data_IF_057945618239
#
_entry.id   IF_057945618239
#
_cell.length_a   1.000
_cell.length_b   1.000
_cell.length_c   1.000
_cell.angle_alpha   90.00
_cell.angle_beta   90.00
_cell.angle_gamma   90.00
#
_symmetry.space_group_name_H-M   'P 1'
#
loop_
_entity.id
_entity.type
_entity.pdbx_description
1 polymer ?
#
# COMPACT_ATOMS: atom_id res chain seq x y z
N UNK A 1 35.22 41.23 14.87
CA UNK A 1 35.24 41.72 15.80
C UNK A 1 34.07 42.55 16.16
N UNK A 2 32.99 41.80 16.29
CA UNK A 2 31.50 42.33 16.30
C UNK A 2 30.56 41.03 16.95
N UNK A 3 30.82 40.27 17.60
CA UNK A 3 29.87 38.87 17.94
C UNK A 3 29.98 39.37 19.81
N UNK A 4 30.86 39.23 20.27
CA UNK A 4 30.70 39.67 21.65
C UNK A 4 29.82 40.62 21.73
N UNK A 5 29.17 41.83 21.25
CA UNK A 5 28.14 42.53 21.63
C UNK A 5 26.67 42.36 21.57
N UNK A 6 27.09 41.29 20.35
CA UNK A 6 25.43 40.83 20.08
C UNK A 6 24.95 39.88 21.07
N UNK A 7 25.71 38.78 21.34
CA UNK A 7 25.65 38.07 22.81
C UNK A 7 25.56 38.84 23.87
N UNK A 8 25.96 39.78 24.59
CA UNK A 8 25.19 40.73 25.36
C UNK A 8 24.61 41.68 25.77
N UNK A 9 23.78 41.90 24.28
CA UNK A 9 22.50 42.26 24.02
C UNK A 9 21.14 41.39 24.21
N UNK A 10 21.69 39.80 23.76
CA UNK A 10 20.60 39.21 23.90
C UNK A 10 20.47 38.36 25.34
N UNK A 11 21.49 38.43 26.23
CA UNK A 11 21.41 38.41 27.61
C UNK A 11 20.66 39.62 28.31
N UNK A 12 20.84 40.35 28.02
CA UNK A 12 20.27 41.55 28.43
C UNK A 12 18.92 41.76 28.17
N UNK A 13 17.98 41.52 27.15
CA UNK A 13 17.33 41.27 26.85
C UNK A 13 15.78 40.45 27.18
N UNK A 14 17.23 39.25 27.62
CA UNK A 14 16.29 37.76 28.00
C UNK A 14 16.13 37.94 29.29
N UNK A 15 17.33 38.99 29.82
CA UNK A 15 16.64 39.09 31.23
C UNK A 15 16.10 40.11 31.58
N UNK A 16 15.44 40.88 30.82
CA UNK A 16 14.74 41.81 30.76
C UNK A 16 13.19 41.29 30.67
N UNK A 17 13.20 40.10 30.07
CA UNK A 17 11.93 39.70 29.86
C UNK A 17 11.48 38.56 31.11
N UNK A 18 12.79 38.11 31.75
CA UNK A 18 12.77 37.26 32.92
C UNK A 18 11.67 38.53 33.93
N UNK A 19 12.48 39.05 34.18
CA UNK A 19 12.08 40.03 35.24
C UNK A 19 10.69 40.59 35.26
N UNK A 20 10.38 41.21 33.74
CA UNK A 20 8.98 41.48 33.49
C UNK A 20 7.88 40.54 33.57
N UNK A 21 8.54 38.86 32.94
CA UNK A 21 7.81 37.68 33.40
C UNK A 21 7.59 37.64 34.72
N UNK A 22 8.51 37.61 35.32
CA UNK A 22 8.19 37.53 37.18
C UNK A 22 7.44 38.61 37.90
N UNK A 23 7.53 40.16 36.82
CA UNK A 23 7.08 41.11 37.79
C UNK A 23 5.11 40.82 37.24
N UNK A 24 4.97 40.38 36.07
CA UNK A 24 3.56 40.66 35.39
C UNK A 24 2.82 38.98 36.36
N UNK A 25 3.68 38.16 36.66
CA UNK A 25 3.44 36.94 37.94
C UNK A 25 3.10 37.40 39.24
N UNK A 26 3.43 38.44 40.18
CA UNK A 26 3.42 38.70 41.22
C UNK A 26 2.30 39.81 41.58
N UNK A 27 1.64 40.06 40.17
CA UNK A 27 0.36 41.10 40.17
C UNK A 27 -0.53 40.21 40.23
N UNK A 28 -0.64 38.93 39.34
CA UNK A 28 -1.54 37.95 38.94
C UNK A 28 -1.98 36.89 40.51
N UNK A 29 -1.83 37.39 41.70
CA UNK A 29 -1.55 36.58 42.93
C UNK A 29 -2.69 35.74 43.56
N UNK A 30 -3.71 35.99 42.70
CA UNK A 30 -5.00 35.31 42.91
C UNK A 30 -5.15 33.86 42.55
N UNK A 31 -5.15 34.42 41.21
CA UNK A 31 -5.17 33.39 39.76
C UNK A 31 -4.24 32.42 39.47
N UNK A 32 -2.88 33.08 39.85
CA UNK A 32 -1.81 32.47 39.91
C UNK A 32 -1.66 30.46 40.07
N UNK A 33 -2.25 30.67 41.05
CA UNK A 33 -2.32 28.83 41.67
C UNK A 33 -2.78 27.89 40.91
N UNK A 34 -3.72 27.94 40.06
CA UNK A 34 -5.03 28.01 39.92
C UNK A 34 -4.30 27.65 37.96
N UNK A 35 -4.04 29.17 37.42
CA UNK A 35 -3.06 28.97 35.86
C UNK A 35 -2.26 27.83 36.34
N UNK A 36 -1.30 28.02 37.54
CA UNK A 36 -0.13 27.33 37.27
C UNK A 36 -0.63 25.91 36.98
N UNK A 37 -1.38 25.43 38.43
CA UNK A 37 -2.26 23.78 37.90
C UNK A 37 -2.81 23.23 36.70
N UNK A 38 -3.55 24.34 35.64
CA UNK A 38 -4.16 23.66 34.52
C UNK A 38 -2.57 24.04 33.57
N UNK A 39 -1.72 25.22 33.80
CA UNK A 39 -0.53 24.70 33.08
C UNK A 39 0.27 23.50 32.94
N UNK A 40 0.32 22.82 34.76
CA UNK A 40 1.46 21.89 35.10
C UNK A 40 0.84 20.22 34.82
N UNK A 41 -0.85 20.90 34.31
CA UNK A 41 -1.77 19.58 33.63
C UNK A 41 -1.90 18.92 32.71
N UNK A 42 -1.58 20.62 31.85
CA UNK A 42 -1.26 20.14 30.74
C UNK A 42 0.12 20.12 30.18
N UNK A 43 1.05 20.17 30.73
CA UNK A 43 3.03 20.20 30.64
C UNK A 43 2.74 18.39 30.50
N UNK A 44 1.78 18.04 31.98
CA UNK A 44 2.52 16.59 32.16
C UNK A 44 1.84 15.64 31.30
N UNK A 45 0.08 16.12 30.76
CA UNK A 45 -0.66 15.47 29.71
C UNK A 45 -0.17 15.39 28.30
N UNK A 46 0.32 16.72 28.21
CA UNK A 46 1.01 16.29 26.57
C UNK A 46 2.30 16.09 26.59
N UNK A 47 3.10 15.94 27.80
CA UNK A 47 4.16 15.43 27.80
C UNK A 47 4.07 13.83 27.61
N UNK A 48 3.19 13.45 28.27
CA UNK A 48 2.66 12.08 28.13
C UNK A 48 2.26 11.58 27.13
N UNK A 49 1.25 12.56 26.62
CA UNK A 49 1.01 12.03 25.44
C UNK A 49 2.08 12.43 23.87
N UNK A 50 3.45 13.36 24.44
CA UNK A 50 4.15 13.48 23.26
C UNK A 50 5.08 12.12 23.36
N UNK A 51 4.93 11.58 24.49
CA UNK A 51 5.79 10.53 24.71
C UNK A 51 5.25 8.98 24.40
N UNK A 52 4.29 9.37 24.80
CA UNK A 52 3.47 7.92 23.99
C UNK A 52 3.86 8.25 22.31
N UNK A 53 3.27 9.13 21.87
CA UNK A 53 3.56 9.42 20.55
C UNK A 53 4.63 9.08 19.61
N UNK A 54 5.68 9.60 20.25
CA UNK A 54 7.20 9.39 19.98
C UNK A 54 7.64 7.83 20.00
N UNK A 55 7.01 7.13 21.42
CA UNK A 55 7.50 5.60 21.08
C UNK A 55 6.62 4.85 20.47
N UNK A 56 5.20 5.37 19.81
CA UNK A 56 4.35 4.75 18.77
C UNK A 56 4.73 4.56 17.22
N UNK A 57 5.44 5.90 17.19
CA UNK A 57 6.06 6.66 16.08
C UNK A 57 6.90 4.98 16.06
N UNK A 58 8.42 5.04 17.31
CA UNK A 58 9.42 4.18 16.81
C UNK A 58 8.72 2.46 16.86
N UNK A 59 7.59 2.36 17.45
CA UNK A 59 7.01 0.72 17.71
C UNK A 59 7.12 1.28 16.16
N UNK A 60 6.19 1.32 15.23
CA UNK A 60 5.77 1.45 13.81
C UNK A 60 6.78 1.60 12.88
N UNK A 61 7.88 2.25 13.24
CA UNK A 61 8.73 1.91 12.29
C UNK A 61 9.76 1.06 12.51
N UNK A 62 9.54 0.05 13.79
CA UNK A 62 10.24 -1.25 14.13
C UNK A 62 9.83 -2.37 13.39
N UNK A 63 8.24 -2.10 12.99
CA UNK A 63 7.71 -3.19 12.84
C UNK A 63 7.69 -2.80 10.89
N UNK A 64 8.12 -1.98 10.58
CA UNK A 64 8.42 -1.61 8.82
C UNK A 64 9.44 -2.20 9.21
N UNK A 65 10.72 -1.78 9.33
CA UNK A 65 12.03 -2.42 9.34
C UNK A 65 11.96 -4.19 9.58
N UNK A 66 11.23 -4.52 10.11
CA UNK A 66 10.81 -6.44 10.13
C UNK A 66 10.45 -6.90 8.82
N UNK A 67 9.56 -6.11 8.29
CA UNK A 67 9.11 -6.21 6.89
C UNK A 67 9.68 -5.98 5.75
N UNK A 68 9.32 -6.87 4.74
CA UNK A 68 9.85 -6.42 3.26
C UNK A 68 9.75 -5.55 2.83
N UNK A 69 8.31 -5.34 2.92
CA UNK A 69 7.86 -4.15 2.16
C UNK A 69 8.95 -3.03 2.83
N UNK A 70 8.97 -2.40 4.25
CA UNK A 70 9.82 -1.74 4.98
C UNK A 70 11.18 -1.60 5.05
N UNK A 71 11.75 -2.96 4.43
CA UNK A 71 12.99 -2.67 4.31
C UNK A 71 13.26 -2.63 2.59
N UNK A 72 12.29 -2.71 1.85
CA UNK A 72 12.43 -1.89 0.45
C UNK A 72 12.30 -0.69 0.48
N UNK A 73 11.30 0.02 1.48
CA UNK A 73 11.13 1.11 1.48
C UNK A 73 12.58 1.86 1.68
N UNK A 74 13.28 1.57 3.23
CA UNK A 74 14.36 2.18 3.69
C UNK A 74 15.39 2.25 2.81
N UNK A 75 15.64 1.16 1.62
CA UNK A 75 16.85 0.80 0.47
C UNK A 75 16.40 2.05 -0.38
N UNK A 76 15.20 2.24 -0.51
CA UNK A 76 14.56 3.35 -1.86
C UNK A 76 14.87 4.33 -1.35
N UNK A 77 14.74 4.95 0.10
CA UNK A 77 15.08 5.92 0.64
C UNK A 77 16.44 6.48 0.26
N UNK A 78 17.41 5.53 0.87
CA UNK A 78 18.34 5.67 0.73
C UNK A 78 19.16 5.31 0.03
N UNK A 79 18.64 5.22 -1.37
CA UNK A 79 19.79 5.18 -2.64
C UNK A 79 19.31 6.72 -3.52
N UNK A 80 17.62 7.18 -2.85
CA UNK A 80 17.36 8.40 -3.18
C UNK A 80 18.39 9.68 -2.87
N UNK A 81 18.37 9.40 -1.06
CA UNK A 81 20.05 9.91 -0.04
C UNK A 81 21.16 10.64 -1.08
N UNK A 82 21.56 9.16 -0.88
CA UNK A 82 22.78 8.99 -1.82
C UNK A 82 22.95 9.71 -3.61
N UNK A 83 21.84 9.27 -4.21
CA UNK A 83 21.70 10.06 -5.25
C UNK A 83 21.65 12.15 -5.31
N UNK A 84 21.16 12.28 -4.00
CA UNK A 84 20.79 13.86 -4.09
C UNK A 84 22.09 14.14 -3.34
N UNK A 85 22.77 13.16 -2.93
CA UNK A 85 23.99 13.92 -1.78
C UNK A 85 25.21 13.72 -3.21
N UNK A 86 25.53 13.25 -3.97
CA UNK A 86 26.24 12.55 -4.71
C UNK A 86 26.40 13.86 -6.25
N UNK A 87 24.66 14.52 -6.14
CA UNK A 87 24.75 15.47 -7.35
C UNK A 87 24.76 16.58 -6.93
N UNK A 88 24.77 16.85 -5.27
CA UNK A 88 25.02 18.27 -4.90
C UNK A 88 26.72 18.48 -4.36
N UNK A 89 27.88 17.39 -4.29
CA UNK A 89 28.84 17.26 -4.41
C UNK A 89 29.59 17.22 -5.69
N UNK A 90 28.81 16.70 -7.13
CA UNK A 90 29.11 17.01 -7.80
C UNK A 90 28.88 18.19 -8.45
N UNK A 91 27.84 18.82 -7.95
CA UNK A 91 27.46 20.62 -8.49
C UNK A 91 29.21 21.43 -7.66
N UNK A 92 29.07 20.84 -6.59
CA UNK A 92 30.61 21.98 -5.54
C UNK A 92 31.65 21.58 -6.49
N UNK A 93 32.23 20.31 -6.90
CA UNK A 93 33.43 19.81 -7.48
C UNK A 93 33.15 20.66 -8.96
N UNK A 94 32.08 20.69 -9.65
CA UNK A 94 31.78 21.20 -11.12
C UNK A 94 32.58 23.37 -10.73
N UNK A 95 31.85 23.75 -9.61
CA UNK A 95 32.02 24.98 -9.35
C UNK A 95 33.07 25.49 -9.32
N UNK A 96 33.93 24.41 -8.06
CA UNK A 96 35.70 25.29 -7.76
C UNK A 96 36.18 24.57 -8.88
N UNK A 97 36.31 23.46 -10.20
CA UNK A 97 36.77 23.46 -11.24
C UNK A 97 36.96 24.63 -12.12
N UNK A 98 35.42 25.69 -12.09
CA UNK A 98 35.26 26.29 -12.53
C UNK A 98 36.03 27.84 -11.73
N UNK A 99 36.03 27.81 -11.11
CA UNK A 99 36.81 28.75 -10.28
C UNK A 99 38.22 28.57 -10.57
N UNK A 100 38.71 28.18 -10.29
CA UNK A 100 40.15 27.34 -10.74
C UNK A 100 40.90 27.60 -11.98
N UNK A 101 39.68 27.42 -13.26
CA UNK A 101 40.35 27.83 -14.12
C UNK A 101 39.73 29.61 -14.84
N UNK A 102 38.86 30.10 -13.95
CA UNK A 102 38.65 31.56 -14.20
C UNK A 102 40.08 31.95 -13.06
N UNK A 103 40.21 31.53 -12.32
CA UNK A 103 41.57 32.13 -11.64
C UNK A 103 42.51 32.01 -12.29
N UNK A 104 43.37 30.27 -13.27
CA UNK A 104 44.45 30.74 -14.12
C UNK A 104 44.60 31.36 -15.44
N UNK A 105 43.23 32.00 -15.95
CA UNK A 105 43.17 32.85 -17.37
C UNK A 105 42.87 34.21 -16.86
N UNK A 106 42.64 34.07 -15.97
CA UNK A 106 42.77 36.02 -15.11
C UNK A 106 44.01 36.53 -14.84
N UNK A 107 44.47 35.64 -14.36
CA UNK A 107 46.01 35.35 -13.55
C UNK A 107 47.17 35.58 -14.69
N UNK A 108 47.46 37.23 -15.39
CA UNK A 108 48.58 37.92 -16.14
C UNK A 108 49.92 37.25 -15.57
N UNK A 109 51.12 36.83 -15.58
CA UNK A 109 52.40 36.61 -14.75
C UNK A 109 52.15 35.67 -13.81
N UNK A 110 51.33 34.83 -13.48
CA UNK A 110 51.45 33.61 -12.98
C UNK A 110 52.86 32.77 -13.10
N UNK A 111 53.52 32.04 -11.95
CA UNK A 111 54.26 31.40 -11.95
C UNK A 111 54.10 30.12 -12.24
N UNK A 112 55.02 29.45 -13.10
CA UNK A 112 55.21 28.61 -14.12
C UNK A 112 54.53 27.35 -13.02
N UNK A 113 55.24 27.20 -11.57
CA UNK A 113 54.46 26.45 -10.31
C UNK A 113 53.11 26.60 -10.24
N UNK A 114 53.04 27.78 -9.53
CA UNK A 114 51.46 27.77 -9.20
C UNK A 114 50.17 27.26 -10.62
N UNK A 115 50.66 27.19 -12.06
CA UNK A 115 50.33 26.97 -12.69
C UNK A 115 50.05 25.57 -13.61
N UNK A 116 50.78 24.64 -12.64
CA UNK A 116 51.02 22.88 -12.80
C UNK A 116 50.79 22.70 -11.91
N UNK A 117 50.77 23.34 -10.64
CA UNK A 117 49.81 22.85 -9.41
C UNK A 117 48.03 22.88 -10.04
N UNK A 118 47.84 24.15 -10.39
CA UNK A 118 46.39 24.19 -10.41
C UNK A 118 45.72 23.30 -11.76
N UNK A 119 46.37 23.35 -12.26
CA UNK A 119 46.38 21.68 -13.59
C UNK A 119 46.02 20.92 -12.67
N UNK A 120 47.26 20.49 -11.95
CA UNK A 120 47.36 19.17 -11.15
C UNK A 120 45.67 18.69 -10.08
N UNK A 121 45.78 19.99 -9.93
CA UNK A 121 44.23 20.25 -8.71
C UNK A 121 43.11 19.87 -9.27
N UNK A 122 42.82 20.40 -10.75
CA UNK A 122 41.81 20.76 -12.09
C UNK A 122 41.86 19.26 -12.26
N UNK A 123 42.88 18.38 -12.38
CA UNK A 123 43.06 16.68 -13.42
C UNK A 123 42.15 16.32 -11.94
N UNK A 124 42.30 16.12 -10.32
CA UNK A 124 42.13 15.35 -9.27
C UNK A 124 40.43 15.80 -9.17
N UNK A 125 39.75 17.08 -9.00
CA UNK A 125 38.27 17.31 -9.58
C UNK A 125 37.93 16.56 -10.18
N UNK A 126 38.48 16.79 -11.66
CA UNK A 126 37.83 16.16 -13.05
C UNK A 126 37.81 14.18 -12.26
N UNK A 127 38.66 13.85 -11.75
CA UNK A 127 39.03 12.42 -11.51
C UNK A 127 37.44 12.13 -10.16
N UNK A 128 37.21 13.27 -9.46
CA UNK A 128 36.69 13.19 -8.10
C UNK A 128 34.93 13.04 -8.77
N UNK A 129 35.12 14.23 -9.83
CA UNK A 129 33.47 14.45 -10.70
C UNK A 129 33.17 13.09 -11.36
N UNK A 130 34.05 12.36 -11.85
CA UNK A 130 33.59 11.20 -12.56
C UNK A 130 33.45 10.10 -11.35
N UNK A 131 33.82 10.16 -10.19
CA UNK A 131 33.77 8.85 -9.65
C UNK A 131 32.16 9.29 -9.01
N UNK A 132 31.54 10.28 -8.55
CA UNK A 132 30.24 11.01 -8.35
C UNK A 132 29.34 10.67 -9.14
N UNK A 133 29.90 11.22 -10.69
CA UNK A 133 28.64 10.54 -11.98
C UNK A 133 28.68 9.30 -11.47
N UNK A 134 29.95 8.56 -11.26
CA UNK A 134 29.73 7.04 -11.24
C UNK A 134 28.63 6.01 -10.18
N UNK A 135 28.62 6.89 -9.27
CA UNK A 135 27.78 6.46 -7.64
C UNK A 135 26.67 6.78 -8.42
N UNK A 136 26.34 8.03 -8.64
CA UNK A 136 24.70 8.78 -9.09
C UNK A 136 24.25 7.51 -10.25
N UNK A 137 25.17 6.93 -11.00
CA UNK A 137 24.50 5.91 -12.08
C UNK A 137 24.28 4.77 -11.53
N UNK A 138 25.18 4.32 -10.68
CA UNK A 138 25.07 3.14 -10.03
C UNK A 138 23.45 3.37 -8.88
N UNK A 139 23.28 4.23 -8.54
CA UNK A 139 22.25 4.23 -7.50
C UNK A 139 20.86 4.36 -7.82
N UNK A 140 21.40 5.16 -9.33
CA UNK A 140 19.70 5.35 -9.95
C UNK A 140 19.36 4.15 -10.48
N UNK A 141 20.72 3.28 -11.26
CA UNK A 141 20.10 1.46 -11.83
C UNK A 141 19.55 0.65 -10.53
N UNK A 142 20.33 0.64 -9.16
CA UNK A 142 19.50 0.15 -7.68
C UNK A 142 18.76 0.15 -7.60
N UNK A 143 18.09 1.96 -7.81
CA UNK A 143 16.47 2.61 -7.12
C UNK A 143 15.50 1.78 -8.68
N UNK A 144 15.76 2.49 -9.69
CA UNK A 144 14.89 1.36 -10.27
C UNK A 144 14.83 -0.41 -10.22
N UNK A 145 15.80 -1.20 -10.10
CA UNK A 145 15.86 -2.11 -9.94
C UNK A 145 14.75 -2.54 -8.60
N UNK A 146 15.02 -1.59 -7.61
CA UNK A 146 14.47 -2.47 -6.31
C UNK A 146 12.88 -1.43 -6.29
N UNK A 147 12.75 -0.96 -6.98
CA UNK A 147 10.87 -0.56 -7.46
C UNK A 147 10.35 -1.50 -8.34
N UNK A 148 10.95 -2.12 -9.18
CA UNK A 148 10.58 -2.99 -10.21
C UNK A 148 10.89 -4.30 -9.57
N UNK A 149 11.08 -4.94 -8.68
CA UNK A 149 10.90 -5.39 -7.67
C UNK A 149 9.95 -5.46 -6.56
N UNK A 150 9.79 -4.23 -6.09
CA UNK A 150 8.60 -4.11 -5.67
C UNK A 150 7.30 -4.36 -6.34
N UNK A 151 7.04 -3.97 -7.28
CA UNK A 151 6.36 -3.37 -8.43
C UNK A 151 6.05 -5.27 -8.72
N UNK A 152 6.29 -5.85 -9.05
CA UNK A 152 6.73 -7.20 -9.88
C UNK A 152 6.09 -8.17 -8.16
N UNK A 153 6.34 -8.05 -7.39
CA UNK A 153 5.84 -8.28 -6.02
C UNK A 153 4.65 -8.66 -5.91
N UNK A 154 3.81 -6.89 -6.10
CA UNK A 154 2.83 -6.36 -5.71
C UNK A 154 2.06 -6.84 -6.85
N UNK A 155 2.25 -7.26 -8.13
CA UNK A 155 1.98 -7.92 -9.18
C UNK A 155 1.16 -9.44 -8.81
N UNK A 156 2.61 -10.08 -8.79
CA UNK A 156 2.31 -11.35 -8.44
C UNK A 156 1.21 -11.67 -7.32
N UNK A 157 1.38 -11.18 -6.26
CA UNK A 157 0.51 -10.91 -4.98
C UNK A 157 -0.84 -11.05 -5.82
N UNK A 158 -1.47 -9.94 -6.01
CA UNK A 158 -2.54 -10.13 -6.76
C UNK A 158 -3.39 -10.72 -8.10
N UNK A 159 -2.16 -11.44 -8.64
CA UNK A 159 -2.25 -12.63 -9.90
C UNK A 159 -2.92 -14.02 -8.87
N UNK A 160 -2.71 -13.91 -7.55
CA UNK A 160 -2.54 -14.99 -6.76
C UNK A 160 -4.21 -14.68 -5.98
N UNK A 161 -4.35 -13.60 -5.71
CA UNK A 161 -5.04 -13.40 -5.43
C UNK A 161 -6.65 -13.65 -5.81
N UNK A 162 -6.51 -13.04 -7.40
CA UNK A 162 -7.31 -13.54 -8.56
C UNK A 162 -7.49 -14.85 -9.23
N UNK A 163 -6.32 -15.82 -8.77
CA UNK A 163 -6.39 -16.94 -8.87
C UNK A 163 -7.17 -17.87 -8.12
N UNK A 164 -6.86 -17.66 -6.72
CA UNK A 164 -7.66 -18.18 -5.62
C UNK A 164 -9.26 -17.43 -6.00
N UNK A 165 -9.90 -16.16 -6.49
CA UNK A 165 -10.77 -15.94 -6.42
C UNK A 165 -11.63 -16.55 -7.31
N UNK A 166 -10.67 -16.84 -8.67
CA UNK A 166 -11.33 -17.26 -9.89
C UNK A 166 -11.85 -18.95 -9.57
N UNK A 167 -10.92 -19.79 -8.53
CA UNK A 167 -10.89 -20.95 -8.28
C UNK A 167 -12.23 -21.05 -7.08
N UNK A 168 -12.26 -20.35 -6.44
CA UNK A 168 -13.47 -19.78 -5.22
C UNK A 168 -14.92 -19.71 -6.37
N UNK A 169 -14.57 -18.84 -7.69
CA UNK A 169 -16.08 -19.11 -8.65
C UNK A 169 -16.29 -20.02 -9.57
N UNK A 170 -15.46 -21.28 -10.31
CA UNK A 170 -15.36 -22.38 -10.42
C UNK A 170 -16.06 -23.06 -10.03
N UNK A 171 -15.71 -23.43 -8.02
CA UNK A 171 -16.23 -24.47 -7.23
C UNK A 171 -17.93 -24.34 -7.10
N UNK A 172 -18.50 -22.86 -7.17
CA UNK A 172 -19.38 -22.44 -7.48
C UNK A 172 -20.60 -23.15 -8.62
N UNK A 173 -19.28 -22.70 -9.88
CA UNK A 173 -20.08 -23.60 -10.92
C UNK A 173 -20.30 -25.16 -11.14
N UNK A 174 -19.49 -25.33 -10.37
CA UNK A 174 -19.85 -27.50 -10.82
C UNK A 174 -21.33 -27.46 -9.36
N UNK A 175 -21.93 -26.65 -8.86
CA UNK A 175 -22.89 -26.89 -8.17
C UNK A 175 -23.93 -26.19 -8.94
N UNK A 176 -23.76 -25.47 -9.70
CA UNK A 176 -24.52 -24.65 -10.94
C UNK A 176 -24.84 -25.71 -11.72
N UNK A 177 -23.59 -26.51 -12.14
CA UNK A 177 -23.68 -27.53 -13.35
C UNK A 177 -24.56 -28.41 -13.14
N UNK A 178 -24.24 -29.25 -11.76
CA UNK A 178 -25.05 -30.25 -10.91
C UNK A 178 -26.44 -30.05 -11.31
N UNK A 179 -27.12 -28.78 -10.58
CA UNK A 179 -28.42 -28.31 -11.02
C UNK A 179 -28.88 -27.90 -11.83
N UNK A 180 -28.24 -27.38 -12.98
CA UNK A 180 -28.47 -27.53 -14.17
C UNK A 180 -28.70 -28.88 -14.87
N UNK A 181 -28.08 -29.57 -14.45
CA UNK A 181 -27.91 -31.35 -15.03
C UNK A 181 -29.46 -32.06 -14.38
N UNK A 182 -29.95 -31.87 -13.19
CA UNK A 182 -30.96 -31.89 -12.47
C UNK A 182 -32.02 -31.67 -13.26
N UNK A 183 -32.25 -30.42 -13.00
CA UNK A 183 -33.43 -29.47 -13.69
C UNK A 183 -33.43 -30.35 -15.18
N UNK A 184 -32.69 -30.44 -16.04
CA UNK A 184 -32.63 -31.02 -17.41
C UNK A 184 -33.05 -32.08 -17.55
N UNK A 185 -32.35 -33.17 -16.38
CA UNK A 185 -33.23 -34.82 -16.31
C UNK A 185 -34.39 -34.37 -16.05
N UNK A 186 -35.33 -33.68 -14.73
CA UNK A 186 -36.34 -33.58 -14.51
C UNK A 186 -37.49 -33.02 -15.54
N UNK A 187 -37.04 -32.40 -16.24
CA UNK A 187 -37.47 -32.01 -17.63
C UNK A 187 -38.03 -32.71 -18.67
N UNK A 188 -36.48 -33.85 -18.69
CA UNK A 188 -36.89 -34.88 -20.07
C UNK A 188 -37.60 -35.64 -19.37
N UNK A 189 -37.96 -36.24 -18.16
CA UNK A 189 -38.83 -36.95 -17.57
C UNK A 189 -40.12 -36.68 -17.75
N UNK A 190 -40.45 -35.24 -17.14
CA UNK A 190 -42.09 -34.46 -17.42
C UNK A 190 -41.89 -34.61 -19.02
N UNK A 191 -41.58 -34.50 -19.83
CA UNK A 191 -41.55 -34.34 -21.40
C UNK A 191 -42.19 -35.96 -21.70
N UNK A 192 -41.58 -36.50 -21.06
CA UNK A 192 -42.02 -38.13 -21.76
C UNK A 192 -43.07 -38.66 -21.01
N UNK A 193 -43.40 -38.07 -19.76
CA UNK A 193 -44.69 -38.45 -19.16
C UNK A 193 -46.14 -37.81 -20.10
N UNK A 194 -45.90 -36.15 -20.50
CA UNK A 194 -46.48 -35.87 -21.35
C UNK A 194 -47.00 -36.16 -22.79
N UNK A 195 -45.92 -37.05 -23.16
CA UNK A 195 -45.72 -37.44 -24.88
C UNK A 195 -46.95 -39.07 -24.44
N UNK A 196 -46.22 -39.80 -23.20
CA UNK A 196 -47.55 -40.98 -22.60
C UNK A 196 -48.81 -40.53 -22.80
N UNK A 197 -49.23 -39.20 -21.69
CA UNK A 197 -50.35 -38.81 -21.02
C UNK A 197 -51.57 -38.62 -22.98
N UNK A 198 -50.54 -38.15 -23.75
CA UNK A 198 -50.80 -37.55 -25.29
C UNK A 198 -51.07 -38.88 -25.90
N UNK A 199 -50.70 -40.18 -25.93
CA UNK A 199 -50.56 -41.11 -26.66
C UNK A 199 -51.50 -41.82 -26.44
N UNK A 200 -51.82 -41.89 -24.58
CA UNK A 200 -53.12 -42.33 -24.18
C UNK A 200 -54.28 -41.77 -24.18
N UNK A 201 -54.38 -40.39 -24.77
CA UNK A 201 -55.49 -39.50 -24.65
C UNK A 201 -55.79 -40.09 -26.13
N UNK A 202 -55.13 -39.75 -27.41
CA UNK A 202 -55.35 -40.51 -28.39
C UNK A 202 -55.49 -41.45 -28.89
N UNK A 203 -55.42 -42.66 -27.74
CA UNK A 203 -55.71 -43.91 -27.94
C UNK A 203 -57.13 -43.68 -27.29
N UNK A 204 -57.42 -43.55 -26.32
CA UNK A 204 -58.82 -43.29 -25.59
C UNK A 204 -60.07 -42.79 -26.88
N UNK A 205 -59.22 -41.60 -27.24
CA UNK A 205 -60.05 -41.05 -28.40
C UNK A 205 -60.65 -41.84 -29.62
N UNK A 206 -59.71 -42.71 -29.60
CA UNK A 206 -60.39 -44.36 -31.03
C UNK A 206 -60.73 -45.41 -30.51
N UNK A 207 -60.77 -45.06 -28.82
CA UNK A 207 -61.64 -46.74 -28.44
C UNK A 207 -62.62 -46.48 -28.17
N UNK A 208 -63.58 -46.83 -28.89
CA UNK A 208 -65.62 -46.58 -29.07
C UNK A 208 -66.06 -48.13 -28.06
N UNK A 209 -65.15 -48.81 -27.56
CA UNK A 209 -65.52 -49.63 -26.38
C UNK A 209 -65.68 -49.15 -24.85
N UNK A 210 -66.96 -49.28 -24.21
CA UNK A 210 -66.59 -49.17 -22.68
C UNK A 210 -65.81 -50.17 -22.07
N UNK A 211 -65.18 -51.32 -22.10
CA UNK A 211 -64.55 -51.75 -21.88
C UNK A 211 -62.76 -51.64 -21.73
N UNK A 212 -62.48 -51.18 -22.91
CA UNK A 212 -60.76 -50.49 -23.03
C UNK A 212 -61.21 -48.95 -21.55
N UNK A 213 -61.97 -48.60 -22.13
CA UNK A 213 -61.59 -46.92 -21.45
C UNK A 213 -61.87 -47.07 -19.69
N UNK A 214 -61.95 -48.80 -19.49
CA UNK A 214 -62.38 -48.74 -17.96
C UNK A 214 -60.31 -49.12 -17.47
N UNK A 215 -60.05 -50.04 -18.62
CA UNK A 215 -58.76 -50.82 -18.16
C UNK A 215 -57.77 -49.23 -18.71
N UNK A 216 -57.33 -48.42 -19.14
CA UNK A 216 -56.76 -47.33 -19.73
C UNK A 216 -56.49 -46.44 -18.02
N UNK A 217 -58.04 -45.63 -18.04
CA UNK A 217 -58.45 -45.40 -16.46
C UNK A 217 -57.71 -45.87 -15.43
N UNK A 218 -57.76 -46.99 -15.55
CA UNK A 218 -56.82 -47.48 -14.19
C UNK A 218 -55.13 -47.80 -14.13
N UNK A 219 -54.70 -47.64 -15.32
CA UNK A 219 -53.47 -47.98 -16.14
C UNK A 219 -52.94 -46.00 -15.38
N UNK A 220 -53.37 -45.00 -16.11
CA UNK A 220 -53.33 -43.58 -15.66
C UNK A 220 -53.82 -43.19 -13.82
N UNK A 221 -54.28 -44.42 -13.20
CA UNK A 221 -54.82 -44.35 -11.90
C UNK A 221 -53.66 -44.54 -11.30
N UNK A 222 -52.93 -45.57 -11.61
CA UNK A 222 -51.96 -46.23 -11.01
C UNK A 222 -50.44 -45.62 -11.28
N UNK A 223 -50.22 -45.33 -12.35
CA UNK A 223 -49.60 -44.25 -13.02
C UNK A 223 -49.25 -43.16 -11.86
N UNK A 224 -50.45 -42.33 -11.60
CA UNK A 224 -50.76 -41.28 -10.90
C UNK A 224 -50.62 -41.59 -9.63
N UNK A 225 -50.31 -42.75 -9.02
CA UNK A 225 -50.69 -43.43 -7.47
C UNK A 225 -49.12 -43.11 -7.18
N UNK A 226 -48.28 -43.94 -8.54
CA UNK A 226 -46.46 -44.10 -8.26
C UNK A 226 -46.01 -42.50 -8.17
N UNK A 227 -46.76 -40.81 -8.82
CA UNK A 227 -46.59 -40.15 -8.48
C UNK A 227 -46.59 -39.40 -7.56
N UNK A 228 -47.76 -39.86 -6.40
CA UNK A 228 -48.53 -39.21 -5.32
C UNK A 228 -47.47 -40.24 -4.28
N UNK A 229 -47.42 -41.30 -3.95
CA UNK A 229 -46.73 -42.10 -3.42
C UNK A 229 -44.90 -41.76 -3.10
N UNK A 230 -44.58 -41.35 -4.00
CA UNK A 230 -43.06 -40.68 -3.77
C UNK A 230 -42.42 -39.82 -3.34
N UNK A 231 -43.76 -38.68 -3.09
CA UNK A 231 -43.25 -37.20 -2.65
C UNK A 231 -43.67 -37.19 -0.86
N UNK A 232 -43.47 -38.38 -0.17
CA UNK A 232 -43.60 -38.53 1.18
C UNK A 232 -42.43 -39.22 2.00
N UNK A 233 -41.58 -39.24 1.16
CA UNK A 233 -40.61 -40.29 1.61
C UNK A 233 -39.17 -39.95 1.94
N UNK A 234 -39.15 -38.61 2.16
CA UNK A 234 -37.66 -37.70 2.83
C UNK A 234 -38.24 -36.45 3.84
N UNK A 235 -38.80 -36.49 4.84
CA UNK A 235 -38.31 -35.71 5.98
C UNK A 235 -38.64 -36.12 7.37
N UNK A 236 -37.50 -36.63 7.45
CA UNK A 236 -36.96 -37.51 8.58
C UNK A 236 -35.92 -37.76 9.24
N UNK A 237 -35.02 -36.69 9.85
CA UNK A 237 -33.52 -36.69 10.55
C UNK A 237 -32.57 -37.52 10.10
#
# INVERSE_FOLDING_TARGET
MNDSDNINNWVLRAALFFLLFIFLLRFMGRLFPFLLGTMLVLAIGGGAFFLWSSLQKRRKAKVRRTTVEGMSEERIEYCQEQISKNQKEAGQIRESIKELKTQMASGEGLANKTREDAIRLIKEFESELKLRQSKISFFETALHKLQTLQYNRLLTQSINDKELELKRLKEGHYEDLASMEELRSDVEMETLYLDTINELSLKLNSSTSLENAESLRQELEEMTRDLGGRGEGTMGW
#
